data_IF_103439351807
#
_entry.id   IF_103439351807
#
_cell.length_a   1.000
_cell.length_b   1.000
_cell.length_c   1.000
_cell.angle_alpha   90.00
_cell.angle_beta   90.00
_cell.angle_gamma   90.00
#
_symmetry.space_group_name_H-M   'P 1'
#
loop_
_entity.id
_entity.type
_entity.pdbx_description
1 polymer ?
#
# COMPACT_ATOMS: atom_id res chain seq x y z
N UNK A 1 -8.27 20.96 30.36
CA UNK A 1 -8.27 19.14 30.01
C UNK A 1 -9.89 18.60 30.05
N UNK A 2 -10.81 19.37 29.81
CA UNK A 2 -12.61 19.16 29.30
C UNK A 2 -13.04 19.53 28.78
N UNK A 3 -12.25 20.76 27.66
CA UNK A 3 -12.79 20.62 26.25
C UNK A 3 -12.39 19.42 25.26
N UNK A 4 -11.63 18.86 25.32
CA UNK A 4 -10.89 17.70 24.53
C UNK A 4 -12.21 16.55 24.36
N UNK A 5 -12.13 16.38 25.84
CA UNK A 5 -13.31 15.40 26.13
C UNK A 5 -14.86 15.76 25.31
N UNK A 6 -14.90 16.76 25.46
CA UNK A 6 -16.55 17.06 24.74
C UNK A 6 -16.22 17.22 23.60
N UNK A 7 -15.32 17.26 23.13
CA UNK A 7 -15.09 16.56 21.46
C UNK A 7 -15.26 15.81 21.00
N UNK A 8 -14.78 14.37 22.11
CA UNK A 8 -14.33 13.37 22.18
C UNK A 8 -15.23 12.40 20.84
N UNK A 9 -16.45 12.67 21.47
CA UNK A 9 -17.60 11.71 20.62
C UNK A 9 -18.40 12.28 18.77
N UNK A 10 -17.83 13.76 18.89
CA UNK A 10 -17.90 14.26 17.63
C UNK A 10 -16.62 13.68 16.74
N UNK A 11 -15.38 13.73 17.69
CA UNK A 11 -14.17 13.25 16.69
C UNK A 11 -14.19 11.65 15.92
N UNK A 12 -15.14 10.84 17.09
CA UNK A 12 -15.08 9.93 17.20
C UNK A 12 -16.00 9.41 15.59
N UNK A 13 -17.19 10.30 15.47
CA UNK A 13 -18.05 9.98 14.97
C UNK A 13 -17.40 10.48 13.28
N UNK A 14 -16.34 11.47 13.04
CA UNK A 14 -15.74 11.91 12.22
C UNK A 14 -14.22 11.56 11.67
N UNK A 15 -14.18 11.00 12.65
CA UNK A 15 -12.74 9.81 12.33
C UNK A 15 -11.86 9.38 11.52
N UNK A 16 -13.60 8.47 10.59
CA UNK A 16 -12.87 7.98 9.14
C UNK A 16 -12.80 9.22 8.09
N UNK A 17 -13.23 10.32 8.39
CA UNK A 17 -13.94 11.51 7.39
C UNK A 17 -12.08 12.07 7.12
N UNK A 18 -11.68 12.79 8.58
CA UNK A 18 -10.15 13.39 9.17
C UNK A 18 -9.31 11.96 8.83
N UNK A 19 -9.34 11.01 8.58
CA UNK A 19 -8.06 9.98 8.29
C UNK A 19 -8.23 9.75 6.42
N UNK A 20 -9.18 9.62 5.95
CA UNK A 20 -8.99 10.17 4.73
C UNK A 20 -8.69 11.66 4.06
N UNK A 21 -8.97 12.28 4.73
CA UNK A 21 -8.89 13.94 4.23
C UNK A 21 -7.28 14.22 4.71
N UNK A 22 -6.44 13.82 5.92
CA UNK A 22 -5.23 13.64 5.66
C UNK A 22 -4.74 12.97 4.95
N UNK A 23 -4.61 11.66 4.91
CA UNK A 23 -4.40 11.06 3.73
C UNK A 23 -4.05 11.26 2.34
N UNK A 24 -4.85 11.92 1.84
CA UNK A 24 -5.05 12.60 0.35
C UNK A 24 -4.19 13.70 1.11
N UNK A 25 -3.94 14.58 1.54
CA UNK A 25 -3.28 16.13 1.95
C UNK A 25 -1.77 15.16 1.96
N UNK A 26 -1.70 14.15 2.63
CA UNK A 26 -0.22 13.29 2.68
C UNK A 26 0.28 13.01 1.42
N UNK A 27 -1.06 12.25 0.40
CA UNK A 27 -0.30 11.87 -0.99
C UNK A 27 0.15 12.90 -1.54
N UNK A 28 -0.70 14.16 -1.52
CA UNK A 28 -0.66 15.32 -2.02
C UNK A 28 1.02 15.74 -1.92
N UNK A 29 1.26 15.98 -0.39
CA UNK A 29 2.51 17.01 -0.32
C UNK A 29 3.79 15.53 -0.32
N UNK A 30 3.37 14.46 -0.50
CA UNK A 30 4.76 13.29 -0.07
C UNK A 30 4.98 12.77 -1.67
N UNK A 31 4.40 13.85 -2.89
CA UNK A 31 4.45 13.37 -3.99
C UNK A 31 5.87 13.53 -4.61
N UNK A 32 6.50 12.54 -4.62
CA UNK A 32 7.48 11.82 -4.98
C UNK A 32 8.71 11.75 -3.93
N UNK A 33 8.96 10.63 -3.49
CA UNK A 33 10.10 10.00 -3.12
C UNK A 33 10.81 9.22 -4.20
N UNK A 34 11.14 9.96 -5.53
CA UNK A 34 11.52 9.38 -6.55
C UNK A 34 12.81 8.03 -6.10
N UNK A 35 13.26 7.60 -5.13
CA UNK A 35 14.31 6.69 -4.82
C UNK A 35 14.17 5.47 -3.55
N UNK A 36 12.95 6.16 -2.61
CA UNK A 36 12.64 4.61 -1.89
C UNK A 36 11.10 4.85 -1.83
N UNK A 37 10.49 4.11 -2.41
CA UNK A 37 9.49 3.92 -2.45
C UNK A 37 9.31 2.54 -1.43
N UNK A 38 8.62 2.65 0.05
CA UNK A 38 8.21 1.81 0.83
C UNK A 38 7.83 0.20 -0.20
N UNK A 39 7.23 0.70 -1.13
CA UNK A 39 6.30 -0.61 -2.30
C UNK A 39 7.85 -1.42 -3.01
N UNK A 40 8.78 -0.34 -3.67
CA UNK A 40 10.10 -0.92 -4.02
C UNK A 40 10.71 -2.21 -2.82
N UNK A 41 10.73 -2.22 -1.50
CA UNK A 41 11.15 -2.98 -0.67
C UNK A 41 10.45 -4.07 -0.45
N UNK A 42 9.13 -3.97 -0.95
CA UNK A 42 8.00 -5.29 -0.49
C UNK A 42 8.46 -5.99 -1.89
N UNK A 43 8.45 -5.83 -2.85
CA UNK A 43 8.87 -6.02 -4.20
C UNK A 43 10.02 -6.74 -4.26
N UNK A 44 10.99 -6.35 -3.48
CA UNK A 44 12.10 -7.22 -3.16
C UNK A 44 11.78 -8.36 -2.37
N UNK A 45 11.22 -8.16 -1.24
CA UNK A 45 10.98 -8.76 -0.09
C UNK A 45 10.31 -10.41 -1.02
N UNK A 46 9.28 -9.86 -1.87
CA UNK A 46 8.36 -10.59 -2.39
C UNK A 46 9.27 -11.83 -3.75
N UNK A 47 10.48 -10.61 -4.19
CA UNK A 47 10.56 -11.20 -5.65
C UNK A 47 11.65 -12.53 -4.73
N UNK A 48 12.31 -12.05 -3.02
CA UNK A 48 13.43 -13.31 -2.82
C UNK A 48 12.26 -14.14 -2.16
N UNK A 49 11.23 -13.76 -1.74
CA UNK A 49 10.44 -14.93 -1.50
C UNK A 49 9.71 -16.09 -2.79
N UNK A 50 9.74 -15.36 -3.57
CA UNK A 50 9.54 -16.11 -4.92
C UNK A 50 10.33 -16.97 -5.32
N UNK A 51 12.20 -16.35 -5.19
CA UNK A 51 12.94 -17.52 -5.69
C UNK A 51 13.48 -18.14 -4.82
N UNK A 52 13.61 -18.44 -3.50
CA UNK A 52 13.02 -19.10 -2.51
C UNK A 52 12.22 -20.06 -2.55
N UNK A 53 10.73 -20.05 -2.81
CA UNK A 53 9.66 -20.61 -2.28
C UNK A 53 9.28 -21.14 -3.94
N UNK A 54 9.72 -20.65 -5.30
CA UNK A 54 9.04 -21.17 -6.57
C UNK A 54 10.00 -21.94 -7.56
N UNK A 55 11.19 -22.40 -6.78
CA UNK A 55 12.44 -23.24 -7.26
C UNK A 55 12.21 -24.69 -8.26
N UNK A 56 11.03 -25.09 -8.04
CA UNK A 56 11.05 -26.09 -9.19
C UNK A 56 10.49 -26.00 -10.29
N UNK A 57 10.82 -26.51 -11.28
CA UNK A 57 10.35 -26.36 -12.69
C UNK A 57 9.79 -27.78 -12.75
N UNK A 58 9.68 -28.11 -12.16
CA UNK A 58 9.08 -30.38 -12.36
C UNK A 58 7.60 -30.25 -11.26
N UNK A 59 7.04 -29.21 -10.95
CA UNK A 59 6.21 -29.38 -9.60
C UNK A 59 4.74 -29.69 -10.26
N UNK A 60 3.89 -30.43 -9.90
CA UNK A 60 2.35 -30.60 -10.01
C UNK A 60 1.85 -29.17 -9.82
N UNK A 61 0.80 -28.38 -10.60
CA UNK A 61 0.03 -27.58 -10.28
C UNK A 61 -0.15 -27.47 -8.86
N UNK A 62 -0.57 -28.04 -8.60
CA UNK A 62 -1.00 -27.79 -6.97
C UNK A 62 -0.29 -27.17 -6.09
N UNK A 63 1.05 -28.08 -6.15
CA UNK A 63 2.25 -27.65 -5.24
C UNK A 63 2.60 -26.22 -5.70
N UNK A 64 2.54 -26.16 -6.47
CA UNK A 64 3.24 -24.26 -7.49
C UNK A 64 2.02 -23.75 -6.67
N UNK A 65 0.84 -23.75 -6.37
CA UNK A 65 -0.23 -23.07 -6.19
C UNK A 65 -0.32 -22.96 -4.29
N UNK A 66 -0.11 -23.73 -3.59
CA UNK A 66 0.25 -23.85 -2.68
C UNK A 66 1.60 -23.48 -2.25
N UNK A 67 2.64 -23.73 -3.14
CA UNK A 67 3.53 -22.61 -2.40
C UNK A 67 3.66 -20.98 -2.53
N UNK A 68 2.48 -21.25 -3.68
CA UNK A 68 2.65 -19.13 -4.09
C UNK A 68 1.69 -18.82 -2.90
N UNK A 69 0.70 -19.48 -2.40
CA UNK A 69 -0.25 -18.83 -1.29
C UNK A 69 0.87 -18.91 0.68
N UNK A 70 1.42 -19.95 0.17
CA UNK A 70 2.51 -19.88 1.85
C UNK A 70 3.49 -18.37 1.58
N UNK A 71 4.13 -18.10 -0.17
CA UNK A 71 4.50 -17.11 -0.36
C UNK A 71 4.17 -15.77 0.38
N UNK A 72 2.86 -15.71 -0.34
CA UNK A 72 1.92 -14.84 -0.36
C UNK A 72 1.72 -14.41 1.12
N UNK A 73 1.03 -15.65 2.12
CA UNK A 73 0.97 -15.72 3.67
C UNK A 73 2.15 -14.84 4.41
N UNK A 74 3.31 -15.40 4.44
CA UNK A 74 4.28 -15.08 4.44
C UNK A 74 5.23 -13.47 4.36
N UNK A 75 4.58 -13.43 3.18
CA UNK A 75 4.82 -11.96 3.17
C UNK A 75 4.04 -10.66 3.56
N UNK A 76 2.95 -10.97 3.57
CA UNK A 76 1.74 -10.14 3.92
C UNK A 76 1.42 -10.44 5.73
N UNK A 77 1.52 -11.66 5.94
CA UNK A 77 1.13 -11.36 7.49
C UNK A 77 2.04 -10.58 8.16
N UNK A 78 3.36 -10.52 8.70
CA UNK A 78 4.43 -9.77 9.41
C UNK A 78 3.73 -8.42 9.19
N UNK A 79 3.64 -7.76 8.22
CA UNK A 79 2.87 -6.22 8.34
C UNK A 79 1.90 -6.19 8.52
N UNK A 80 1.00 -6.58 8.35
CA UNK A 80 -0.22 -6.74 9.01
C UNK A 80 -0.12 -7.08 10.61
N UNK A 81 0.60 -7.92 10.89
CA UNK A 81 0.68 -7.82 12.29
C UNK A 81 0.96 -6.79 13.29
N UNK A 82 2.27 -6.15 12.32
CA UNK A 82 3.03 -5.00 12.71
C UNK A 82 2.34 -3.45 12.85
N UNK A 83 1.36 -3.72 11.98
CA UNK A 83 0.84 -2.45 11.48
C UNK A 83 -0.74 -2.43 12.73
N UNK A 84 -1.14 -3.59 12.67
CA UNK A 84 -2.50 -4.04 13.71
C UNK A 84 -1.89 -3.97 15.58
N UNK A 85 -0.77 -4.36 15.48
CA UNK A 85 -0.21 -4.20 17.06
C UNK A 85 0.40 -2.98 17.51
N UNK A 86 1.01 -1.95 16.25
CA UNK A 86 1.25 -0.35 16.65
C UNK A 86 -0.16 0.29 16.42
N UNK A 87 -1.06 0.24 15.88
CA UNK A 87 -2.51 0.50 15.89
C UNK A 87 -3.43 -0.08 17.35
N UNK A 88 -3.43 -1.24 17.81
CA UNK A 88 -3.38 -1.66 19.11
C UNK A 88 -2.60 -0.38 20.50
N UNK A 89 -1.35 -0.11 19.99
CA UNK A 89 -0.49 1.02 21.20
C UNK A 89 -0.91 1.77 21.00
N UNK A 90 -1.31 2.54 20.02
CA UNK A 90 -1.34 3.65 19.69
C UNK A 90 -3.01 4.48 19.57
N UNK A 91 -4.08 3.52 20.47
CA UNK A 91 -5.49 3.31 20.37
C UNK A 91 -5.59 4.16 21.54
N UNK A 92 -4.66 4.25 22.81
CA UNK A 92 -5.03 5.36 23.64
C UNK A 92 -4.30 6.59 23.34
N UNK A 93 -4.05 7.29 22.40
CA UNK A 93 -3.17 8.55 22.00
C UNK A 93 -3.95 8.75 20.78
N UNK A 94 -5.14 9.75 20.81
CA UNK A 94 -5.99 9.81 19.00
C UNK A 94 -5.52 10.59 17.95
N UNK A 95 -4.58 11.21 18.18
CA UNK A 95 -3.91 12.52 17.60
C UNK A 95 -2.65 11.38 16.85
N UNK A 96 -2.22 10.91 17.30
CA UNK A 96 -1.12 9.88 16.96
C UNK A 96 -1.94 8.83 15.99
N UNK A 97 -2.63 7.95 16.63
CA UNK A 97 -3.51 7.59 16.01
C UNK A 97 -4.40 7.23 14.54
N UNK A 98 -4.63 8.78 14.59
CA UNK A 98 -5.13 8.99 13.19
C UNK A 98 -3.92 9.29 12.25
N UNK A 99 -3.12 9.73 12.81
CA UNK A 99 -2.25 10.05 12.02
C UNK A 99 -1.54 8.60 11.34
N UNK A 100 -1.14 7.82 12.02
CA UNK A 100 -0.82 6.88 12.42
C UNK A 100 -1.40 5.65 10.73
N UNK A 101 -3.10 5.71 10.94
CA UNK A 101 -4.23 5.47 10.39
C UNK A 101 -4.16 6.29 8.88
N UNK A 102 -3.59 7.78 8.80
CA UNK A 102 -3.96 8.04 7.57
C UNK A 102 -2.95 7.81 6.48
N UNK A 103 -1.70 7.75 7.56
CA UNK A 103 -0.35 7.24 7.07
C UNK A 103 -0.59 5.78 6.21
N UNK A 104 -1.01 4.83 6.31
CA UNK A 104 -1.31 3.65 6.68
C UNK A 104 -2.29 3.54 5.55
N UNK A 105 -3.43 4.67 5.34
CA UNK A 105 -4.23 4.33 4.45
C UNK A 105 -4.06 5.31 2.98
N UNK A 106 -2.92 6.53 3.15
CA UNK A 106 -2.21 6.77 2.18
C UNK A 106 -1.36 6.10 1.20
N UNK A 107 -0.72 4.89 2.43
CA UNK A 107 0.03 3.61 1.73
C UNK A 107 -0.94 2.83 0.80
N UNK A 108 -1.87 2.94 1.23
CA UNK A 108 -3.01 2.17 0.60
C UNK A 108 -3.60 2.57 -0.94
N UNK A 109 -3.75 4.08 -0.68
CA UNK A 109 -3.97 4.46 -1.41
C UNK A 109 -3.10 4.56 -3.46
N UNK A 110 -2.12 5.33 -2.63
CA UNK A 110 -0.96 4.94 -3.75
C UNK A 110 -1.22 5.90 -4.90
N UNK A 111 -2.33 7.11 -5.25
CA UNK A 111 -3.05 7.50 -6.14
C UNK A 111 -1.74 8.47 -7.13
N UNK A 112 -0.78 8.95 -6.53
CA UNK A 112 0.21 9.62 -7.14
C UNK A 112 1.23 8.33 -8.04
N UNK A 113 1.92 7.48 -7.13
CA UNK A 113 2.36 6.26 -8.01
C UNK A 113 1.55 5.72 -9.22
N UNK A 114 0.27 5.71 -8.82
CA UNK A 114 -0.73 5.06 -9.99
C UNK A 114 -1.00 5.72 -11.23
N UNK A 115 -1.00 7.36 -11.03
CA UNK A 115 -0.87 7.87 -12.43
C UNK A 115 0.51 7.85 -12.66
N UNK A 116 1.69 8.12 -12.58
CA UNK A 116 2.49 7.96 -12.64
C UNK A 116 2.77 6.86 -13.91
N UNK A 117 2.31 5.72 -13.51
CA UNK A 117 2.47 4.45 -13.86
C UNK A 117 1.51 4.51 -15.48
N UNK A 118 0.52 4.73 -14.97
CA UNK A 118 -0.85 4.80 -15.66
C UNK A 118 -0.55 5.91 -17.21
N UNK A 119 0.12 6.97 -16.96
CA UNK A 119 0.08 8.07 -17.90
C UNK A 119 0.95 7.90 -19.29
N UNK A 120 2.01 7.04 -19.45
CA UNK A 120 2.89 6.68 -20.48
C UNK A 120 1.98 5.80 -21.13
N UNK A 121 0.99 4.95 -20.91
CA UNK A 121 -0.36 4.11 -21.64
C UNK A 121 -1.43 4.83 -22.25
N UNK A 122 -1.74 5.82 -21.05
CA UNK A 122 -2.77 7.03 -21.51
C UNK A 122 -2.04 7.94 -22.79
N UNK A 123 -0.83 8.06 -22.47
CA UNK A 123 -0.51 8.88 -23.85
C UNK A 123 -0.07 8.20 -25.45
N UNK A 124 0.27 6.86 -25.28
CA UNK A 124 0.37 6.09 -26.27
C UNK A 124 -1.09 5.59 -26.62
N UNK A 125 -1.99 5.21 -25.92
CA UNK A 125 -3.31 5.38 -26.41
C UNK A 125 -3.85 6.53 -26.97
N UNK A 126 -3.70 7.53 -26.80
CA UNK A 126 -4.29 9.46 -27.39
C UNK A 126 -3.48 9.27 -28.48
N UNK A 127 -2.31 8.49 -28.48
CA UNK A 127 -1.53 8.52 -29.86
C UNK A 127 -1.74 7.65 -31.23
N UNK A 128 -2.64 6.49 -30.55
CA UNK A 128 -2.87 5.46 -31.43
C UNK A 128 -2.28 4.18 -31.72
N UNK A 129 -1.24 4.48 -30.64
CA UNK A 129 -0.14 3.71 -30.85
C UNK A 129 -0.18 2.40 -30.16
N UNK A 130 -1.07 1.77 -30.17
CA UNK A 130 -1.55 0.03 -29.41
C UNK A 130 -0.49 -0.53 -28.84
N UNK A 131 0.64 -0.86 -29.95
CA UNK A 131 1.87 -1.68 -29.74
C UNK A 131 2.43 -0.68 -28.18
N UNK A 132 2.90 0.06 -28.66
CA UNK A 132 3.62 1.26 -27.35
C UNK A 132 2.75 1.07 -26.43
N UNK A 133 1.56 1.04 -26.07
CA UNK A 133 0.71 1.04 -24.79
C UNK A 133 0.93 -0.22 -24.36
N UNK A 134 1.06 -2.01 -24.83
CA UNK A 134 1.01 -2.85 -24.80
C UNK A 134 2.51 -3.13 -23.66
N UNK A 135 3.30 -2.38 -24.83
CA UNK A 135 4.73 -2.14 -23.96
C UNK A 135 5.19 -1.65 -22.95
N UNK A 136 4.31 -0.41 -22.68
CA UNK A 136 4.09 -0.12 -21.20
C UNK A 136 3.17 -0.76 -20.06
N UNK A 137 2.62 -1.58 -20.67
CA UNK A 137 1.97 -2.62 -19.37
C UNK A 137 2.60 -4.18 -18.63
N UNK A 138 4.18 -3.76 -19.79
CA UNK A 138 4.78 -5.63 -19.12
C UNK A 138 5.98 -5.21 -18.23
N UNK A 139 6.13 -3.49 -17.99
CA UNK A 139 6.85 -3.30 -17.08
C UNK A 139 6.22 -2.64 -15.94
#
# INVERSE_FOLDING_TARGET
MTLLSDFQPLLSDFRPLLVVICALLLDIMFAEPRHAHPLVGFGNIAHTLEKHLNHHTHTSPIRAKLTGLLALVLAVSPWVFACSFLAHLLANTPPLSILFESFVLYLAIGWQSLKQHIMPIYCALKEGQISTARHHTSY
#
